data_IF_455251776252
#
_entry.id   IF_455251776252
#
_cell.length_a   1.000
_cell.length_b   1.000
_cell.length_c   1.000
_cell.angle_alpha   90.00
_cell.angle_beta   90.00
_cell.angle_gamma   90.00
#
_symmetry.space_group_name_H-M   'P 1'
#
loop_
_entity.id
_entity.type
_entity.pdbx_description
1 polymer ?
#
# COMPACT_ATOMS: atom_id res chain seq x y z
N UNK A 1 10.99 6.75 -16.81
CA UNK A 1 10.34 5.97 -15.73
C UNK A 1 9.63 6.90 -14.05
N UNK A 2 10.54 7.20 -13.58
CA UNK A 2 9.39 8.06 -12.63
C UNK A 2 8.69 9.05 -12.76
N UNK A 3 9.08 9.80 -13.79
CA UNK A 3 7.98 10.95 -14.15
C UNK A 3 6.32 10.29 -14.69
N UNK A 4 6.62 8.68 -15.40
CA UNK A 4 5.68 8.08 -15.82
C UNK A 4 4.77 7.82 -14.58
N UNK A 5 5.18 7.48 -13.43
CA UNK A 5 4.60 6.64 -12.42
C UNK A 5 3.83 8.26 -11.68
N UNK A 6 4.61 9.00 -11.47
CA UNK A 6 3.95 10.37 -11.15
C UNK A 6 2.96 10.68 -11.83
N UNK A 7 2.95 10.56 -13.21
CA UNK A 7 1.68 10.99 -14.11
C UNK A 7 0.83 10.11 -13.90
N UNK A 8 0.66 9.06 -13.75
CA UNK A 8 -0.37 7.45 -13.15
C UNK A 8 -0.82 7.86 -12.38
N UNK A 9 -0.10 7.76 -11.38
CA UNK A 9 -0.89 8.88 -9.78
C UNK A 9 -1.52 9.60 -9.68
N UNK A 10 -1.19 11.13 -11.01
CA UNK A 10 -2.54 12.14 -10.73
C UNK A 10 -3.21 11.73 -11.41
N UNK A 11 -4.14 10.19 -11.89
CA UNK A 11 -4.87 9.74 -11.76
C UNK A 11 -6.31 9.54 -10.56
N UNK A 12 -5.28 9.43 -9.25
CA UNK A 12 -6.04 10.14 -7.74
C UNK A 12 -7.25 10.89 -7.96
N UNK A 13 -6.99 12.26 -8.52
CA UNK A 13 -7.66 13.27 -8.97
C UNK A 13 -8.82 13.10 -8.97
N UNK A 14 -9.31 12.18 -9.76
CA UNK A 14 -10.64 11.80 -10.25
C UNK A 14 -11.19 10.51 -9.50
N UNK A 15 -10.46 9.97 -8.42
CA UNK A 15 -10.73 9.32 -7.18
C UNK A 15 -11.76 10.19 -6.26
N UNK A 16 -11.00 11.15 -6.11
CA UNK A 16 -11.71 12.21 -4.97
C UNK A 16 -12.92 12.65 -5.11
N UNK A 17 -13.17 12.57 -6.67
CA UNK A 17 -14.81 12.67 -7.44
C UNK A 17 -15.64 11.60 -7.32
N UNK A 18 -15.61 10.47 -7.43
CA UNK A 18 -16.02 9.40 -7.36
C UNK A 18 -16.99 9.06 -5.90
N UNK A 19 -17.05 9.52 -5.00
CA UNK A 19 -18.05 9.83 -3.94
C UNK A 19 -19.07 10.83 -4.65
N UNK A 20 -18.58 11.86 -5.34
CA UNK A 20 -19.36 13.04 -5.42
C UNK A 20 -20.58 12.66 -6.39
N UNK A 21 -19.94 11.33 -7.77
CA UNK A 21 -20.57 11.15 -8.41
C UNK A 21 -22.17 10.33 -8.18
N UNK A 22 -21.76 9.55 -7.06
CA UNK A 22 -21.81 8.45 -6.37
C UNK A 22 -23.37 9.53 -5.67
N UNK A 23 -23.51 10.13 -5.13
CA UNK A 23 -24.39 10.92 -4.13
C UNK A 23 -25.25 11.20 -5.28
N UNK A 24 -24.76 12.00 -6.43
CA UNK A 24 -25.38 13.01 -7.62
C UNK A 24 -26.64 12.08 -8.19
N UNK A 25 -25.64 10.64 -8.94
CA UNK A 25 -26.69 9.73 -9.55
C UNK A 25 -27.61 8.72 -8.57
N UNK A 26 -27.01 8.49 -7.45
CA UNK A 26 -28.08 7.81 -6.82
C UNK A 26 -28.39 7.68 -5.39
N UNK A 27 -28.31 9.00 -5.16
CA UNK A 27 -29.00 9.52 -3.61
C UNK A 27 -28.56 9.37 -2.42
N UNK A 28 -27.39 8.44 -2.42
CA UNK A 28 -26.25 7.90 -1.48
C UNK A 28 -25.95 8.80 0.07
N UNK A 29 -25.86 8.55 0.66
CA UNK A 29 -25.17 9.54 1.93
C UNK A 29 -23.86 9.37 1.63
N UNK A 30 -22.85 10.54 1.88
CA UNK A 30 -21.84 10.97 1.84
C UNK A 30 -21.27 9.60 2.66
N UNK A 31 -21.10 8.70 3.41
CA UNK A 31 -20.26 7.74 4.39
C UNK A 31 -20.77 6.31 3.43
N UNK A 32 -21.64 6.34 2.81
CA UNK A 32 -21.86 5.24 2.23
C UNK A 32 -21.32 5.29 0.59
N UNK A 33 -21.26 6.99 0.14
CA UNK A 33 -20.77 6.54 -1.04
C UNK A 33 -18.97 6.66 -0.92
N UNK A 34 -18.52 7.23 0.16
CA UNK A 34 -17.51 7.19 0.35
C UNK A 34 -16.69 5.82 0.15
N UNK A 35 -17.27 4.83 1.28
CA UNK A 35 -17.33 3.40 1.53
C UNK A 35 -17.45 2.78 0.47
N UNK A 36 -18.33 3.00 -0.68
CA UNK A 36 -18.12 2.25 -1.92
C UNK A 36 -16.94 2.85 -2.75
N UNK A 37 -16.73 4.04 -3.16
CA UNK A 37 -15.60 4.02 -3.77
C UNK A 37 -14.12 3.73 -3.07
N UNK A 38 -13.81 3.72 -1.89
CA UNK A 38 -12.69 2.75 -0.81
C UNK A 38 -12.88 1.81 -1.57
N UNK A 39 -13.76 0.75 -1.42
CA UNK A 39 -14.11 -0.66 -2.17
C UNK A 39 -13.78 -0.47 -3.30
N UNK A 40 -14.03 0.39 -4.73
CA UNK A 40 -13.57 -0.06 -5.47
C UNK A 40 -12.11 0.49 -5.53
N UNK A 41 -11.87 1.05 -4.96
CA UNK A 41 -10.07 1.60 -5.03
C UNK A 41 -8.76 0.10 -4.59
N UNK A 42 -9.63 -0.36 -3.30
CA UNK A 42 -9.66 -1.47 -2.77
C UNK A 42 -8.69 -2.44 -3.92
N UNK A 43 -9.58 -2.60 -4.85
CA UNK A 43 -9.19 -3.65 -5.64
C UNK A 43 -7.98 -3.24 -6.72
N UNK A 44 -7.74 -2.01 -6.81
CA UNK A 44 -6.79 -1.90 -7.70
C UNK A 44 -5.10 -2.03 -7.23
N UNK A 45 -4.67 -2.17 -5.95
CA UNK A 45 -3.62 -2.94 -5.76
C UNK A 45 -3.72 -3.84 -5.84
N UNK A 46 -4.39 -4.87 -5.99
CA UNK A 46 -4.37 -6.17 -6.58
C UNK A 46 -3.43 -6.56 -7.74
N UNK A 47 -3.53 -4.81 -8.95
CA UNK A 47 -3.02 -5.60 -10.19
C UNK A 47 -1.51 -5.11 -9.95
N UNK A 48 -0.89 -4.69 -9.25
CA UNK A 48 0.53 -4.78 -8.52
C UNK A 48 1.18 -6.17 -8.24
N UNK A 49 0.47 -7.11 -8.31
CA UNK A 49 0.99 -8.68 -7.97
C UNK A 49 1.50 -9.04 -9.33
N UNK A 50 1.16 -8.27 -10.27
CA UNK A 50 1.33 -8.72 -12.01
C UNK A 50 2.77 -7.73 -12.31
N UNK A 51 3.24 -6.59 -11.44
CA UNK A 51 4.39 -6.49 -11.34
C UNK A 51 5.80 -6.71 -11.69
N UNK A 52 5.64 -8.11 -10.97
CA UNK A 52 7.03 -8.97 -10.98
C UNK A 52 7.07 -9.56 -12.09
N UNK A 53 5.92 -10.58 -12.64
CA UNK A 53 5.88 -11.35 -13.30
C UNK A 53 5.90 -10.77 -14.81
N UNK A 54 5.46 -9.75 -15.02
CA UNK A 54 5.48 -8.51 -16.12
C UNK A 54 6.62 -8.06 -16.19
N UNK A 55 7.69 -7.43 -15.03
CA UNK A 55 9.15 -6.53 -15.16
C UNK A 55 10.03 -7.67 -15.76
N UNK A 56 9.45 -8.95 -16.62
CA UNK A 56 10.66 -9.63 -16.88
C UNK A 56 10.67 -9.32 -18.10
N UNK A 57 9.32 -8.70 -19.17
CA UNK A 57 8.97 -8.37 -20.40
C UNK A 57 9.61 -7.54 -20.60
N UNK A 58 9.16 -6.32 -19.70
CA UNK A 58 9.60 -4.53 -20.10
C UNK A 58 9.24 -4.15 -18.74
N UNK A 59 10.34 -3.39 -18.62
CA UNK A 59 10.31 -2.35 -17.35
C UNK A 59 9.57 -1.63 -17.00
N UNK A 60 8.50 -1.33 -18.25
CA UNK A 60 7.53 0.17 -18.37
C UNK A 60 6.20 -0.65 -17.61
N UNK A 61 6.16 -2.22 -17.52
CA UNK A 61 4.37 -2.59 -16.68
C UNK A 61 4.85 -2.47 -14.83
N UNK A 62 5.99 -2.94 -14.35
CA UNK A 62 6.09 -2.67 -13.36
C UNK A 62 5.79 -0.99 -12.74
N UNK A 63 5.94 -0.08 -13.64
CA UNK A 63 6.00 1.36 -13.72
C UNK A 63 4.37 1.76 -13.42
N UNK A 64 4.16 1.27 -14.57
CA UNK A 64 2.43 1.63 -15.01
C UNK A 64 1.89 1.16 -13.43
N UNK A 65 2.26 -0.14 -13.60
CA UNK A 65 0.96 -1.19 -12.41
C UNK A 65 1.07 -0.77 -11.04
N UNK A 66 2.55 0.05 -10.59
CA UNK A 66 2.79 0.43 -9.63
C UNK A 66 2.30 1.48 -9.03
N UNK A 67 2.37 2.66 -10.43
CA UNK A 67 1.83 3.71 -10.46
C UNK A 67 -0.05 4.23 -10.23
N UNK A 68 -0.45 2.48 -10.84
CA UNK A 68 -2.00 2.66 -10.77
C UNK A 68 -2.27 2.40 -9.39
N UNK A 69 -1.83 1.66 -8.76
CA UNK A 69 -1.49 1.04 -7.05
C UNK A 69 -1.07 2.22 -5.99
N UNK A 70 -0.72 2.82 -6.22
CA UNK A 70 -0.18 4.46 -5.99
C UNK A 70 -1.60 5.21 -5.84
N UNK A 71 -2.45 5.27 -6.90
CA UNK A 71 -2.81 6.53 -7.43
C UNK A 71 -4.38 5.87 -6.78
N UNK A 72 -4.44 4.50 -7.14
CA UNK A 72 -5.73 3.89 -5.54
C UNK A 72 -5.45 4.68 -4.27
N UNK A 73 -4.17 4.30 -3.86
CA UNK A 73 -4.03 4.92 -2.02
C UNK A 73 -4.10 6.01 -2.16
N UNK A 74 -3.76 7.04 -3.30
CA UNK A 74 -4.22 8.28 -3.26
C UNK A 74 -5.81 8.74 -3.13
N UNK A 75 -6.25 8.25 -3.60
CA UNK A 75 -7.91 8.45 -3.98
C UNK A 75 -8.26 7.61 -2.48
N UNK A 76 -7.68 6.67 -1.95
CA UNK A 76 -8.49 5.83 -0.98
C UNK A 76 -8.22 6.52 0.58
N UNK A 77 -7.04 7.47 0.50
CA UNK A 77 -6.12 8.30 1.68
C UNK A 77 -7.15 9.40 1.93
N UNK A 78 -7.73 10.23 0.44
CA UNK A 78 -8.17 11.39 -0.10
C UNK A 78 -10.03 10.91 0.58
N UNK A 79 -10.54 9.83 0.33
CA UNK A 79 -11.64 9.23 0.98
C UNK A 79 -11.52 9.48 2.27
N UNK A 80 -10.81 8.46 3.29
CA UNK A 80 -10.53 8.64 4.80
C UNK A 80 -10.60 9.69 5.43
N UNK A 81 -10.03 11.12 5.26
CA UNK A 81 -10.11 12.08 5.37
C UNK A 81 -10.98 12.64 5.36
N UNK A 82 -11.73 12.49 4.19
CA UNK A 82 -13.21 13.24 4.06
C UNK A 82 -14.42 12.83 4.84
N UNK A 83 -13.91 11.25 5.19
CA UNK A 83 -14.86 10.57 6.06
C UNK A 83 -14.83 11.08 7.44
N UNK A 84 -13.57 11.79 7.72
CA UNK A 84 -13.84 12.22 9.22
C UNK A 84 -14.60 13.56 9.07
N UNK A 85 -14.39 14.24 8.07
CA UNK A 85 -15.02 15.41 7.73
C UNK A 85 -16.52 15.58 7.66
N UNK A 86 -16.92 14.24 6.94
CA UNK A 86 -18.30 13.90 6.93
C UNK A 86 -19.14 13.43 8.55
N UNK A 87 -18.45 13.28 9.17
CA UNK A 87 -18.68 12.44 10.85
C UNK A 87 -18.79 13.10 12.03
N UNK A 88 -17.69 14.11 11.80
CA UNK A 88 -17.03 14.40 12.68
C UNK A 88 -17.07 16.01 12.90
N UNK A 89 -17.19 16.66 14.01
CA UNK A 89 -17.65 18.11 14.48
C UNK A 89 -16.31 18.92 13.86
N UNK A 90 -16.60 20.16 13.25
CA UNK A 90 -15.50 20.99 12.66
C UNK A 90 -14.02 20.96 13.81
N UNK A 91 -14.72 21.20 14.71
CA UNK A 91 -13.57 21.07 15.92
C UNK A 91 -12.88 19.99 16.16
N UNK A 92 -13.36 18.98 16.24
CA UNK A 92 -12.96 17.99 16.17
C UNK A 92 -11.91 17.26 15.13
N UNK A 93 -12.02 17.71 13.84
CA UNK A 93 -11.46 17.17 12.66
C UNK A 93 -10.05 17.20 13.03
N UNK A 94 -9.68 18.14 13.04
CA UNK A 94 -8.08 18.73 13.21
C UNK A 94 -7.26 17.29 13.81
N UNK A 95 -7.84 17.43 15.04
CA UNK A 95 -7.21 16.29 16.33
C UNK A 95 -7.01 14.58 15.73
N UNK A 96 -8.94 14.51 15.02
CA UNK A 96 -8.66 13.17 14.49
C UNK A 96 -7.56 12.74 13.46
N UNK A 97 -7.78 13.81 12.70
CA UNK A 97 -6.81 13.28 11.52
C UNK A 97 -5.45 13.56 11.90
N UNK A 98 -4.83 14.09 12.95
CA UNK A 98 -3.74 14.37 13.55
C UNK A 98 -3.74 12.55 14.37
N UNK A 99 -4.25 12.52 14.99
CA UNK A 99 -4.08 10.84 15.72
C UNK A 99 -4.10 10.11 14.73
N UNK A 100 -4.76 9.57 13.38
CA UNK A 100 -5.20 9.09 12.26
C UNK A 100 -3.82 9.19 11.58
N UNK A 101 -2.96 10.59 11.51
CA UNK A 101 -1.45 10.84 10.40
C UNK A 101 -0.76 9.84 11.00
N UNK A 102 -0.40 9.66 12.59
CA UNK A 102 0.13 9.81 13.26
C UNK A 102 -0.02 8.23 13.72
N UNK A 103 -0.65 7.61 13.79
CA UNK A 103 -0.71 5.75 13.55
C UNK A 103 -0.85 5.11 12.48
N UNK A 104 -0.62 5.78 11.41
CA UNK A 104 -0.43 6.19 10.06
C UNK A 104 1.46 6.14 9.95
N UNK A 105 2.03 6.95 10.32
CA UNK A 105 3.04 7.27 10.27
C UNK A 105 4.09 5.95 10.88
N UNK A 106 3.21 5.83 12.07
CA UNK A 106 4.47 4.68 12.82
C UNK A 106 4.02 3.34 12.11
N UNK A 107 2.69 2.95 11.76
CA UNK A 107 2.55 1.71 10.72
C UNK A 107 3.28 1.79 9.56
N UNK A 108 3.83 2.70 8.56
CA UNK A 108 4.21 2.90 7.91
C UNK A 108 6.39 2.92 8.48
N UNK A 109 6.19 3.13 9.60
CA UNK A 109 7.63 3.41 9.91
C UNK A 109 7.76 1.42 9.96
N UNK A 110 7.06 0.55 11.06
CA UNK A 110 7.42 -0.89 10.99
C UNK A 110 7.13 -1.55 10.19
N UNK A 111 6.32 -0.79 8.82
CA UNK A 111 6.18 -1.62 7.30
C UNK A 111 7.80 -1.76 7.43
N UNK A 112 8.39 -0.49 6.66
CA UNK A 112 9.33 -0.35 6.12
C UNK A 112 10.34 -1.17 6.91
N UNK A 113 11.23 -1.03 7.90
CA UNK A 113 11.86 -1.99 8.74
C UNK A 113 11.81 -3.56 8.39
N UNK A 114 10.33 -4.01 8.44
CA UNK A 114 10.08 -5.02 8.63
C UNK A 114 9.74 -5.45 6.82
N UNK A 115 9.96 -4.80 5.80
CA UNK A 115 10.55 -5.23 4.52
C UNK A 115 12.00 -4.35 4.52
N UNK A 116 12.24 -3.67 4.50
CA UNK A 116 13.86 -3.78 4.85
C UNK A 116 14.71 -5.19 5.15
N UNK A 117 14.12 -5.90 6.49
CA UNK A 117 14.96 -7.00 6.95
C UNK A 117 14.58 -8.02 6.28
N UNK A 118 13.19 -8.28 5.54
CA UNK A 118 12.78 -9.19 4.61
C UNK A 118 13.91 -9.07 3.41
N UNK A 119 14.21 -7.92 2.31
CA UNK A 119 14.85 -8.10 1.82
C UNK A 119 16.74 -8.53 2.16
N UNK A 120 17.16 -7.99 2.74
CA UNK A 120 18.07 -8.65 3.31
C UNK A 120 18.09 -10.24 3.64
N UNK A 121 17.19 -10.60 3.99
CA UNK A 121 16.48 -12.18 4.43
C UNK A 121 16.50 -13.00 3.05
N UNK A 122 15.83 -12.09 2.34
CA UNK A 122 15.28 -12.88 1.09
C UNK A 122 16.69 -12.70 -0.19
N UNK A 123 17.39 -11.87 0.34
CA UNK A 123 19.12 -12.48 -0.72
C UNK A 123 19.77 -13.28 -0.08
N UNK A 124 19.38 -13.84 1.36
CA UNK A 124 20.15 -14.50 1.45
C UNK A 124 21.57 -13.92 2.13
N UNK A 125 22.27 -14.85 3.41
CA UNK A 125 23.43 -14.05 4.12
C UNK A 125 24.26 -14.49 4.02
N UNK A 126 25.69 -14.20 4.95
CA UNK A 126 26.74 -14.52 4.85
C UNK A 126 27.74 -13.95 6.15
N UNK A 127 28.59 -14.47 6.42
CA UNK A 127 29.63 -13.84 7.64
C UNK A 127 30.53 -12.94 6.85
N UNK A 128 30.40 -12.06 7.71
CA UNK A 128 31.85 -10.89 7.11
C UNK A 128 32.08 -10.17 8.47
N UNK A 129 33.67 -10.35 9.41
CA UNK A 129 33.93 -10.26 9.99
C UNK A 129 33.55 -10.27 11.58
N UNK A 130 32.62 -11.22 11.40
CA UNK A 130 32.05 -12.02 12.89
C UNK A 130 30.56 -11.31 12.33
N UNK A 131 30.04 -10.86 11.72
CA UNK A 131 28.39 -10.33 11.32
C UNK A 131 28.13 -11.12 10.64
N UNK A 132 26.80 -11.04 10.44
CA UNK A 132 25.36 -11.60 9.45
C UNK A 132 25.62 -10.71 8.41
N UNK A 133 25.55 -10.22 7.56
CA UNK A 133 25.78 -9.57 6.43
C UNK A 133 24.77 -9.88 4.86
N UNK A 134 24.18 -9.08 4.26
CA UNK A 134 23.64 -9.38 2.98
C UNK A 134 24.61 -9.82 2.25
N UNK A 135 24.24 -11.15 1.42
CA UNK A 135 25.16 -11.75 0.20
C UNK A 135 24.73 -10.91 -0.86
N UNK A 136 26.14 -10.20 -1.32
CA UNK A 136 25.52 -9.27 -2.43
C UNK A 136 26.89 -10.05 -3.57
N UNK A 137 26.46 -9.66 -4.70
CA UNK A 137 27.19 -10.70 -5.99
C UNK A 137 28.79 -10.43 -6.20
N UNK A 138 29.63 -9.72 -5.29
CA UNK A 138 30.96 -9.03 -4.88
C UNK A 138 31.37 -9.76 -4.02
N UNK A 139 30.45 -10.37 -2.87
CA UNK A 139 30.72 -11.68 -2.09
C UNK A 139 31.12 -12.96 -2.45
N UNK A 140 29.86 -13.16 -3.67
CA UNK A 140 29.82 -14.51 -4.03
C UNK A 140 30.84 -14.88 -4.54
N UNK A 141 31.49 -13.74 -5.86
CA UNK A 141 32.31 -13.73 -6.28
C UNK A 141 33.73 -14.04 -5.68
N UNK A 142 33.70 -13.61 -4.68
CA UNK A 142 35.03 -13.41 -4.13
C UNK A 142 34.84 -15.04 -3.23
N UNK A 143 33.78 -16.09 -3.39
CA UNK A 143 33.83 -17.34 -2.77
C UNK A 143 33.32 -17.10 -1.65
N UNK A 144 32.54 -16.40 -0.84
CA UNK A 144 31.42 -16.41 0.55
C UNK A 144 30.45 -17.47 0.22
N UNK A 145 30.64 -18.22 1.21
CA UNK A 145 29.28 -19.28 1.61
C UNK A 145 28.30 -18.39 2.37
N UNK A 146 27.02 -19.15 1.79
CA UNK A 146 25.81 -18.67 2.44
C UNK A 146 25.91 -19.26 3.67
N UNK A 147 24.92 -18.40 4.94
CA UNK A 147 24.43 -19.09 6.09
C UNK A 147 23.11 -18.98 6.31
N UNK A 148 22.54 -18.27 5.17
CA UNK A 148 21.33 -18.34 4.86
C UNK A 148 21.32 -18.39 3.71
N UNK A 149 20.31 -19.26 2.83
CA UNK A 149 20.39 -19.17 1.28
C UNK A 149 19.17 -18.45 0.92
N UNK A 150 19.08 -18.01 -0.29
CA UNK A 150 18.18 -16.81 -0.80
C UNK A 150 16.97 -17.54 -0.59
N UNK A 151 15.89 -17.05 -0.42
CA UNK A 151 14.29 -17.36 -0.07
C UNK A 151 13.63 -17.51 -1.79
N UNK A 152 13.37 -18.51 -1.69
CA UNK A 152 12.40 -18.62 -2.98
C UNK A 152 11.19 -18.63 -2.78
N UNK A 153 10.17 -17.97 -3.36
CA UNK A 153 8.70 -17.81 -3.23
C UNK A 153 7.90 -17.49 -4.76
N UNK A 154 7.15 -18.51 -5.09
CA UNK A 154 6.24 -18.03 -6.05
C UNK A 154 7.01 -18.07 -7.24
N UNK A 155 7.99 -19.05 -7.56
CA UNK A 155 9.18 -19.22 -8.44
C UNK A 155 9.90 -17.77 -8.82
N UNK A 156 10.25 -16.68 -7.92
CA UNK A 156 11.05 -15.61 -7.84
C UNK A 156 12.25 -16.27 -6.26
N UNK A 157 13.46 -15.87 -6.82
CA UNK A 157 14.44 -16.36 -5.88
C UNK A 157 15.07 -14.55 -5.72
N UNK A 158 15.58 -14.89 -4.43
CA UNK A 158 16.48 -13.71 -3.79
C UNK A 158 15.49 -12.10 -3.97
N UNK A 159 16.05 -11.08 -3.78
CA UNK A 159 15.22 -9.80 -3.55
C UNK A 159 13.96 -10.15 -4.53
N UNK A 160 13.69 -10.18 -5.90
CA UNK A 160 12.32 -10.13 -6.27
C UNK A 160 11.51 -11.29 -5.65
N UNK A 161 11.57 -12.74 -5.05
CA UNK A 161 11.03 -13.01 -3.93
C UNK A 161 10.55 -12.14 -2.82
N UNK A 162 11.25 -11.34 -2.22
CA UNK A 162 11.02 -10.41 -0.86
C UNK A 162 9.78 -9.30 -1.83
N UNK A 163 10.57 -8.81 -2.77
CA UNK A 163 9.04 -7.70 -3.62
C UNK A 163 8.23 -8.48 -3.66
N UNK A 164 7.91 -9.46 -4.10
CA UNK A 164 6.66 -9.90 -4.30
C UNK A 164 6.12 -10.34 -2.87
N UNK A 165 6.54 -11.04 -2.12
CA UNK A 165 5.95 -10.91 -0.45
C UNK A 165 5.15 -9.20 -0.15
N UNK A 166 6.20 -8.35 -0.54
CA UNK A 166 5.51 -7.14 0.16
C UNK A 166 4.47 -6.73 -0.88
N UNK A 167 4.55 -6.81 -2.08
CA UNK A 167 3.41 -6.95 -3.03
C UNK A 167 1.95 -7.56 -2.83
N UNK A 168 2.36 -8.95 -2.23
CA UNK A 168 0.89 -9.68 -1.66
C UNK A 168 0.65 -9.17 -0.77
N UNK A 169 1.31 -8.29 0.25
CA UNK A 169 0.55 -7.60 1.61
C UNK A 169 0.26 -6.57 1.18
N UNK A 170 0.62 -5.39 -0.13
CA UNK A 170 0.20 -4.66 -0.22
C UNK A 170 -1.12 -4.59 -0.82
N UNK A 171 -1.34 -5.45 -1.80
CA UNK A 171 -2.28 -5.96 -2.70
C UNK A 171 -3.54 -6.39 -1.56
N UNK A 172 -3.56 -7.21 -0.69
CA UNK A 172 -4.69 -7.15 0.17
C UNK A 172 -4.88 -6.37 1.22
N UNK A 173 -3.99 -5.49 1.82
CA UNK A 173 -3.96 -4.35 2.75
C UNK A 173 -5.26 -3.61 2.71
N UNK A 174 -5.26 -3.05 1.85
CA UNK A 174 -7.02 -2.29 1.20
C UNK A 174 -8.50 -2.97 1.46
N UNK A 175 -8.63 -4.43 1.27
CA UNK A 175 -9.55 -4.71 1.30
C UNK A 175 -9.45 -5.17 3.05
N UNK A 176 -8.36 -5.43 3.20
CA UNK A 176 -8.65 -6.20 5.20
C UNK A 176 -8.90 -4.86 5.72
N UNK A 177 -8.40 -3.74 5.61
CA UNK A 177 -8.45 -2.74 5.73
C UNK A 177 -10.18 -1.81 5.57
N UNK A 178 -10.75 -2.29 4.37
CA UNK A 178 -12.49 -2.01 4.07
C UNK A 178 -13.28 -2.89 4.79
N UNK A 179 -12.70 -3.92 5.21
CA UNK A 179 -13.53 -4.78 6.27
C UNK A 179 -13.39 -4.60 7.25
N UNK A 180 -12.64 -4.26 8.12
CA UNK A 180 -11.95 -3.82 9.53
C UNK A 180 -12.90 -2.32 9.64
N UNK A 181 -12.82 -1.13 8.47
CA UNK A 181 -13.72 0.02 8.67
C UNK A 181 -15.22 0.06 8.30
N UNK A 182 -15.63 -1.17 7.72
CA UNK A 182 -16.73 -1.29 7.97
C UNK A 182 -17.26 -2.30 8.97
N UNK A 183 -16.55 -2.82 10.04
CA UNK A 183 -16.64 -3.63 11.02
C UNK A 183 -17.03 -2.57 12.13
N UNK A 184 -16.33 -1.77 12.00
CA UNK A 184 -16.46 -0.95 13.17
C UNK A 184 -16.98 0.04 13.02
N UNK A 185 -17.71 0.42 11.60
CA UNK A 185 -18.82 2.03 11.33
C UNK A 185 -19.81 1.21 10.74
N UNK A 186 -20.25 0.77 10.72
CA UNK A 186 -21.43 -0.06 9.85
C UNK A 186 -22.44 0.84 9.42
N UNK A 187 -22.66 1.79 10.19
CA UNK A 187 -23.62 2.90 10.06
C UNK A 187 -23.44 4.22 9.95
N UNK A 188 -23.59 4.99 8.68
CA UNK A 188 -23.29 6.35 8.94
C UNK A 188 -24.15 7.37 10.15
N UNK A 189 -23.60 7.47 11.47
CA UNK A 189 -23.91 8.08 12.01
C UNK A 189 -22.95 9.30 12.69
N UNK A 190 -23.48 10.37 12.25
CA UNK A 190 -22.47 11.61 12.85
C UNK A 190 -22.31 12.11 13.95
N UNK A 191 -21.26 12.17 14.43
CA UNK A 191 -20.98 12.81 16.19
C UNK A 191 -20.84 13.71 16.30
N UNK A 192 -22.26 13.90 17.57
CA UNK A 192 -22.29 15.46 17.80
C UNK A 192 -22.06 15.49 19.00
N UNK A 193 -20.75 16.71 19.68
CA UNK A 193 -20.26 17.09 20.92
C UNK A 193 -21.18 17.79 21.50
N UNK A 194 -21.54 17.56 22.54
CA UNK A 194 -21.97 18.54 23.58
C UNK A 194 -21.35 19.70 24.19
#
# INVERSE_FOLDING_TARGET
LIFTLYAVTMLSIYGGKLPTIFINRTGMNPYAARMKAMLIFAFFPLVVLLAQPLGTVSPWFPVILIGIGGAAHQSWSANIFSTVGDMFPRTAIASITGIGGMAGGVGSMILQKVAGNLFVYASGTTMVDGKEVEMTKELLEQGAQFVHPAMTFMGFEGKPAGYFVIFCVCAVAYLIGWVIMKALVPKYKPIVLD
#
